data_IF_701846750492
#
_entry.id   IF_701846750492
#
_cell.length_a   1.000
_cell.length_b   1.000
_cell.length_c   1.000
_cell.angle_alpha   90.00
_cell.angle_beta   90.00
_cell.angle_gamma   90.00
#
_symmetry.space_group_name_H-M   'P 1'
#
loop_
_entity.id
_entity.type
_entity.pdbx_description
1 polymer ?
#
# COMPACT_ATOMS: atom_id res chain seq x y z
N UNK A 1 5.55 -7.87 8.57
CA UNK A 1 4.11 -7.74 7.67
C UNK A 1 4.05 -6.15 7.35
N UNK A 2 3.60 -5.57 6.08
CA UNK A 2 4.55 -4.64 5.23
C UNK A 2 3.57 -3.27 5.76
N UNK A 3 1.93 -3.38 5.90
CA UNK A 3 0.74 -2.51 6.19
C UNK A 3 1.12 -1.71 7.46
N UNK A 4 1.39 -2.28 8.54
CA UNK A 4 1.88 -1.16 9.81
C UNK A 4 2.77 -1.08 9.62
N UNK A 5 4.01 -0.88 8.83
CA UNK A 5 4.91 -0.06 8.47
C UNK A 5 4.98 1.30 8.09
N UNK A 6 3.74 1.03 7.26
CA UNK A 6 3.19 2.29 6.88
C UNK A 6 2.83 3.47 7.51
N UNK A 7 2.14 2.75 8.72
CA UNK A 7 1.93 3.55 9.93
C UNK A 7 2.74 3.84 10.95
N UNK A 8 3.65 3.06 10.79
CA UNK A 8 4.65 3.46 12.02
C UNK A 8 5.64 4.41 11.54
N UNK A 9 6.28 4.78 9.87
CA UNK A 9 7.03 5.17 9.00
C UNK A 9 6.03 6.76 9.19
N UNK A 10 5.32 6.68 8.78
CA UNK A 10 4.38 7.76 8.09
C UNK A 10 3.05 8.01 9.07
N UNK A 11 3.19 8.31 10.84
CA UNK A 11 2.42 8.65 11.77
C UNK A 11 0.90 9.36 10.44
N UNK A 12 0.74 10.84 9.90
CA UNK A 12 -0.29 11.44 9.91
C UNK A 12 -0.84 10.32 8.75
N UNK A 13 -0.46 9.34 8.22
CA UNK A 13 -1.57 8.18 7.35
C UNK A 13 -2.58 7.47 8.81
N UNK A 14 -2.40 7.68 9.81
CA UNK A 14 -3.24 6.58 10.82
C UNK A 14 -4.37 7.34 11.21
N UNK A 15 -4.31 8.52 10.41
CA UNK A 15 -5.72 9.49 10.79
C UNK A 15 -6.66 8.62 9.67
N UNK A 16 -7.07 7.92 8.60
CA UNK A 16 -7.71 7.08 7.92
C UNK A 16 -8.12 6.18 8.34
N UNK A 17 -7.93 5.63 10.22
CA UNK A 17 -7.50 4.63 10.22
C UNK A 17 -8.68 4.53 12.25
N UNK A 18 -9.08 5.61 12.56
CA UNK A 18 -9.50 6.31 14.00
C UNK A 18 -10.60 5.20 13.99
N UNK A 19 -11.20 4.47 13.36
CA UNK A 19 -12.21 3.30 13.98
C UNK A 19 -11.68 2.05 13.91
N UNK A 20 -10.16 1.66 13.87
CA UNK A 20 -9.40 0.85 13.94
C UNK A 20 -8.79 0.81 15.83
N UNK A 21 -9.12 1.21 16.41
CA UNK A 21 -8.73 1.25 17.61
C UNK A 21 -7.72 1.81 18.40
N UNK A 22 -6.89 1.34 19.20
CA UNK A 22 -5.64 2.02 19.75
C UNK A 22 -4.27 1.72 18.70
N UNK A 23 -3.88 3.12 17.99
CA UNK A 23 -2.54 3.13 17.19
C UNK A 23 -1.69 3.54 17.79
N UNK A 24 -1.35 4.31 19.27
CA UNK A 24 -1.26 5.35 19.97
C UNK A 24 0.96 5.24 19.59
N UNK A 25 1.12 3.60 19.36
CA UNK A 25 2.48 3.25 19.23
C UNK A 25 2.96 2.18 18.75
N UNK A 26 3.65 1.92 17.92
CA UNK A 26 4.40 1.09 17.25
C UNK A 26 3.99 -0.48 17.50
N UNK A 27 4.32 -0.86 18.69
CA UNK A 27 3.56 -1.95 19.25
C UNK A 27 2.04 -2.41 19.15
N UNK A 28 1.47 -1.26 19.32
CA UNK A 28 -0.17 -1.24 19.53
C UNK A 28 -0.43 -1.22 17.89
N UNK A 29 0.09 -0.54 16.85
CA UNK A 29 0.08 -0.49 15.35
C UNK A 29 0.29 -2.23 15.19
N UNK A 30 1.04 -2.42 15.52
CA UNK A 30 2.16 -3.74 14.96
C UNK A 30 0.90 -5.04 15.75
N UNK A 31 0.18 -4.82 16.79
CA UNK A 31 -0.42 -6.04 17.53
C UNK A 31 -2.03 -6.05 16.92
N UNK A 32 -2.45 -4.79 16.35
CA UNK A 32 -3.85 -4.44 16.00
C UNK A 32 -4.53 -5.08 14.60
N UNK A 33 -5.15 -6.08 15.19
CA UNK A 33 -6.47 -6.99 14.49
C UNK A 33 -7.02 -6.61 13.15
N UNK A 34 -7.06 -5.33 13.66
CA UNK A 34 -7.95 -4.65 12.46
C UNK A 34 -6.76 -4.11 10.83
N UNK A 35 -5.78 -3.61 11.54
CA UNK A 35 -4.80 -3.25 10.99
C UNK A 35 -4.10 -4.41 9.98
N UNK A 36 -4.26 -5.62 10.56
CA UNK A 36 -3.28 -6.90 9.89
C UNK A 36 -4.67 -7.21 9.04
N UNK A 37 -5.81 -7.51 9.52
CA UNK A 37 -6.67 -7.74 8.57
C UNK A 37 -7.15 -6.78 6.60
N UNK A 38 -6.83 -5.27 7.30
CA UNK A 38 -6.81 -4.44 6.36
C UNK A 38 -5.36 -4.93 5.12
N UNK A 39 -4.41 -4.90 5.88
CA UNK A 39 -3.06 -5.10 5.36
C UNK A 39 -3.15 -6.61 4.37
N UNK A 40 -3.88 -7.33 4.88
CA UNK A 40 -4.21 -8.35 3.92
C UNK A 40 -4.97 -8.04 2.85
N UNK A 41 -6.27 -7.01 2.97
CA UNK A 41 -6.73 -6.77 1.81
C UNK A 41 -5.82 -5.80 0.78
N UNK A 42 -5.04 -5.08 1.02
CA UNK A 42 -4.06 -4.55 0.74
C UNK A 42 -3.52 -5.44 -0.21
N UNK A 43 -2.47 -6.61 0.28
CA UNK A 43 -1.81 -7.24 -0.31
C UNK A 43 -2.87 -8.04 -1.58
N UNK A 44 -3.62 -8.53 -1.08
CA UNK A 44 -4.94 -9.09 -1.73
C UNK A 44 -4.86 -8.56 -3.18
N UNK A 45 -5.42 -7.20 -3.25
CA UNK A 45 -5.34 -6.29 -4.30
C UNK A 45 -3.88 -6.13 -5.43
N UNK A 46 -2.96 -5.82 -4.36
CA UNK A 46 -1.65 -5.63 -5.06
C UNK A 46 -1.28 -7.28 -5.82
N UNK A 47 -1.90 -8.50 -5.34
CA UNK A 47 -1.60 -9.72 -6.12
C UNK A 47 -2.93 -9.19 -7.43
N UNK A 48 -4.22 -8.67 -7.27
CA UNK A 48 -5.02 -8.67 -8.58
C UNK A 48 -4.08 -8.10 -9.89
N UNK A 49 -3.26 -6.73 -9.40
CA UNK A 49 -2.10 -5.77 -10.21
C UNK A 49 -1.35 -7.15 -11.05
N UNK A 50 -0.27 -7.67 -10.32
CA UNK A 50 0.54 -8.80 -10.79
C UNK A 50 -0.40 -9.74 -12.04
N UNK A 51 -1.56 -9.97 -11.65
CA UNK A 51 -2.38 -10.99 -12.96
C UNK A 51 -2.86 -9.85 -13.88
N UNK A 52 -2.68 -8.15 -14.19
CA UNK A 52 -2.93 -7.66 -14.76
C UNK A 52 -2.15 -6.32 -14.91
N UNK A 53 -0.98 -6.54 -15.04
CA UNK A 53 0.10 -5.51 -15.52
C UNK A 53 -0.21 -4.70 -16.57
N UNK A 54 -0.78 -5.18 -17.70
CA UNK A 54 -1.30 -4.47 -18.80
C UNK A 54 -2.75 -3.46 -18.87
N UNK A 55 -3.10 -3.94 -17.55
CA UNK A 55 -4.43 -3.13 -17.33
C UNK A 55 -4.98 -2.53 -16.02
N UNK A 56 -3.79 -1.84 -15.45
CA UNK A 56 -3.47 -1.41 -13.76
C UNK A 56 -5.17 -0.62 -13.72
N UNK A 57 -5.05 0.48 -14.56
CA UNK A 57 -6.13 1.70 -14.50
C UNK A 57 -7.88 1.11 -14.32
N UNK A 58 -7.90 0.46 -15.51
CA UNK A 58 -9.18 -0.71 -15.24
C UNK A 58 -9.19 -1.93 -13.80
N UNK A 59 -8.25 -1.95 -13.66
CA UNK A 59 -8.74 -3.14 -12.12
C UNK A 59 -8.66 -2.12 -11.43
N UNK A 60 -7.69 -1.22 -11.19
CA UNK A 60 -7.95 0.00 -9.81
C UNK A 60 -9.19 0.72 -10.06
N UNK A 61 -10.22 1.07 -11.07
CA UNK A 61 -10.86 2.38 -11.11
C UNK A 61 -11.81 2.66 -10.20
N UNK A 62 -12.87 1.35 -9.47
CA UNK A 62 -13.45 1.45 -8.69
C UNK A 62 -12.80 2.11 -7.11
N UNK A 63 -11.48 1.22 -6.67
CA UNK A 63 -10.73 1.33 -6.08
C UNK A 63 -10.28 3.01 -5.94
N UNK A 64 -9.94 3.67 -7.29
CA UNK A 64 -9.48 4.77 -7.02
C UNK A 64 -10.32 5.90 -6.78
N UNK A 65 -11.87 5.99 -7.32
CA UNK A 65 -12.78 6.49 -6.89
C UNK A 65 -12.78 6.51 -5.53
N UNK A 66 -13.29 4.80 -4.89
CA UNK A 66 -13.78 4.91 -3.50
C UNK A 66 -12.31 5.70 -2.54
N UNK A 67 -10.75 5.85 -2.63
CA UNK A 67 -9.92 6.23 -2.19
C UNK A 67 -10.33 7.98 -2.64
N UNK A 68 -10.51 8.33 -3.60
CA UNK A 68 -11.05 9.77 -4.10
C UNK A 68 -11.92 10.76 -3.22
N UNK A 69 -13.47 9.92 -3.78
CA UNK A 69 -14.65 10.69 -3.53
C UNK A 69 -15.03 10.26 -1.68
N UNK A 70 -14.46 9.30 -0.92
CA UNK A 70 -14.90 8.58 0.02
C UNK A 70 -14.23 8.89 1.32
N UNK A 71 -12.75 8.38 0.96
CA UNK A 71 -11.74 8.19 1.89
C UNK A 71 -11.11 9.25 1.89
N UNK A 72 -10.95 10.45 1.29
CA UNK A 72 -10.04 11.80 0.54
C UNK A 72 -8.33 11.41 1.00
N UNK A 73 -8.32 10.18 0.12
CA UNK A 73 -6.33 10.01 1.07
C UNK A 73 -5.62 10.71 -0.39
N UNK A 74 -4.59 11.02 -0.14
CA UNK A 74 -3.91 12.02 -0.79
C UNK A 74 -2.80 11.23 -1.46
N UNK A 75 -3.10 11.20 -3.03
CA UNK A 75 -2.40 10.14 -3.89
C UNK A 75 -1.08 9.79 -3.48
N UNK A 76 -0.01 11.08 -2.92
CA UNK A 76 1.06 10.58 -2.64
C UNK A 76 1.04 9.61 -1.30
N UNK A 77 0.13 9.28 -0.55
CA UNK A 77 0.10 7.67 0.43
C UNK A 77 0.39 6.51 -0.59
N UNK A 78 -0.13 6.20 -1.32
CA UNK A 78 0.43 5.24 -2.40
C UNK A 78 1.48 5.06 -2.95
N UNK A 79 1.93 6.27 -3.09
CA UNK A 79 3.62 5.90 -3.37
C UNK A 79 4.65 5.46 -2.72
N UNK A 80 4.23 6.22 -1.13
CA UNK A 80 4.55 5.87 0.40
C UNK A 80 4.43 4.43 0.73
N UNK A 81 3.12 3.77 0.17
CA UNK A 81 3.05 2.22 0.29
C UNK A 81 3.91 1.49 0.02
N UNK A 82 4.01 2.02 -1.24
CA UNK A 82 4.79 1.36 -2.83
C UNK A 82 5.86 0.97 -2.27
N UNK A 83 6.74 2.07 -2.15
CA UNK A 83 8.03 2.06 -1.44
C UNK A 83 8.12 1.69 -0.01
N UNK A 84 7.49 1.30 1.12
CA UNK A 84 6.85 0.57 2.03
C UNK A 84 7.21 -0.88 1.69
N UNK A 85 6.41 -1.61 0.58
CA UNK A 85 6.01 -2.95 0.25
C UNK A 85 7.27 -3.26 -0.41
N UNK A 86 8.07 -2.37 -0.76
CA UNK A 86 9.69 -2.86 -1.80
C UNK A 86 10.92 -2.91 -1.22
N UNK A 87 10.53 -1.63 0.17
CA UNK A 87 11.52 -2.25 1.08
C UNK A 87 11.33 -3.54 2.13
N UNK A 88 10.11 -3.33 2.55
CA UNK A 88 9.43 -4.98 3.24
C UNK A 88 10.48 -6.47 2.56
N UNK A 89 10.16 -6.23 1.18
CA UNK A 89 10.43 -7.50 0.09
C UNK A 89 11.70 -7.30 0.25
N UNK A 90 12.26 -6.50 0.21
CA UNK A 90 14.43 -6.27 0.23
C UNK A 90 14.73 -6.78 1.14
N UNK A 91 13.84 -6.84 2.35
CA UNK A 91 14.34 -7.30 4.09
C UNK A 91 13.70 -8.93 3.93
N UNK A 92 12.67 -8.71 3.35
CA UNK A 92 12.64 -10.55 3.38
C UNK A 92 13.37 -11.20 2.55
N UNK A 93 13.53 -10.44 0.87
CA UNK A 93 13.80 -11.80 0.22
C UNK A 93 16.07 -11.57 0.61
N UNK A 94 16.44 -10.46 1.31
CA UNK A 94 17.84 -10.10 1.44
C UNK A 94 18.57 -9.97 -0.11
N UNK A 95 19.67 -11.02 -0.25
CA UNK A 95 19.99 -11.42 -0.89
C UNK A 95 19.51 -11.92 -2.54
N UNK A 96 18.74 -12.29 -2.63
CA UNK A 96 17.26 -12.74 -3.70
C UNK A 96 17.28 -11.57 -4.20
N UNK A 97 16.60 -10.14 -3.45
CA UNK A 97 15.97 -9.21 -4.00
C UNK A 97 17.32 -8.25 -4.80
N UNK A 98 17.56 -9.05 -6.07
CA UNK A 98 18.42 -8.27 -6.94
C UNK A 98 18.04 -6.86 -7.35
N UNK A 99 18.92 -6.21 -7.82
CA UNK A 99 18.48 -4.66 -8.24
C UNK A 99 17.76 -4.87 -9.78
N UNK A 100 17.63 -6.30 -10.45
CA UNK A 100 16.63 -5.89 -11.58
C UNK A 100 14.99 -6.62 -10.99
N UNK A 101 15.07 -7.10 -10.00
CA UNK A 101 14.01 -7.78 -9.18
C UNK A 101 13.60 -6.29 -8.29
N UNK A 102 14.45 -5.40 -7.54
CA UNK A 102 13.87 -4.01 -6.98
C UNK A 102 13.09 -3.52 -8.24
N UNK A 103 13.97 -2.90 -9.22
CA UNK A 103 13.32 -2.35 -10.40
C UNK A 103 11.81 -2.68 -11.02
N UNK A 104 12.21 -3.96 -10.88
CA UNK A 104 10.77 -4.76 -11.64
C UNK A 104 9.81 -4.31 -10.33
N UNK A 105 9.60 -4.47 -9.03
CA UNK A 105 9.15 -3.96 -7.76
C UNK A 105 8.42 -2.97 -8.19
N UNK A 106 9.17 -1.91 -8.13
CA UNK A 106 9.26 -0.45 -7.89
C UNK A 106 8.52 -0.12 -9.23
N UNK A 107 8.91 -0.76 -10.63
CA UNK A 107 7.92 -0.51 -11.71
C UNK A 107 6.43 -0.62 -11.41
N UNK A 108 6.08 -1.79 -11.17
CA UNK A 108 5.17 -2.34 -10.16
C UNK A 108 4.49 -1.46 -9.40
N UNK A 109 4.61 -0.96 -8.18
CA UNK A 109 4.20 -0.27 -7.49
C UNK A 109 3.98 1.19 -7.85
N UNK A 110 4.72 1.70 -8.47
CA UNK A 110 4.58 3.23 -9.46
C UNK A 110 3.54 2.68 -10.23
N UNK A 111 3.00 1.80 -10.99
CA UNK A 111 1.92 1.76 -11.83
C UNK A 111 0.85 1.21 -11.10
N UNK A 112 0.59 0.91 -9.90
CA UNK A 112 -0.30 0.60 -9.33
C UNK A 112 -0.27 2.17 -8.57
N UNK A 113 0.20 2.84 -7.93
CA UNK A 113 0.02 4.27 -7.42
C UNK A 113 -0.96 5.61 -8.52
N UNK A 114 -0.24 5.24 -9.54
CA UNK A 114 -0.64 5.92 -10.62
C UNK A 114 -2.14 5.76 -11.53
N UNK A 115 -2.46 4.22 -11.09
CA UNK A 115 -3.84 3.47 -11.02
C UNK A 115 -4.45 4.07 -10.50
N UNK A 116 -4.25 3.82 -8.95
CA UNK A 116 -5.14 4.37 -8.01
C UNK A 116 -5.48 5.86 -7.98
N UNK A 117 -4.25 7.19 -8.69
CA UNK A 117 -4.81 8.13 -8.53
C UNK A 117 -5.30 9.19 -9.74
N UNK A 118 -5.37 7.60 -10.36
CA UNK A 118 -6.31 8.12 -12.04
C UNK A 118 -7.27 8.83 -12.11
N UNK A 119 -8.17 8.94 -10.89
CA UNK A 119 -9.74 9.35 -11.14
C UNK A 119 -9.79 10.52 -9.97
N UNK A 120 -8.91 10.96 -9.35
CA UNK A 120 -8.58 12.34 -8.59
C UNK A 120 -9.08 13.63 -9.57
N UNK A 121 -10.01 14.38 -8.52
CA UNK A 121 -10.53 15.68 -9.53
C UNK A 121 -10.53 16.75 -8.24
#
# INVERSE_FOLDING_TARGET
MFFPRLLVVYPWTQRFFDSFGNLSSASAILGNPKIKAHGKKVLTSLGEAVKNLDNLKATFSKLSELHCDKLHVDPENFRLLGNVLVVVLAIHFGKEFTPEVHAAWQKLVTGVASALAHKYH
#
